data_IF_682999865207
#
_entry.id   IF_682999865207
#
_cell.length_a   1.000
_cell.length_b   1.000
_cell.length_c   1.000
_cell.angle_alpha   90.00
_cell.angle_beta   90.00
_cell.angle_gamma   90.00
#
_symmetry.space_group_name_H-M   'P 1'
#
loop_
_entity.id
_entity.type
_entity.pdbx_description
1 polymer ?
#
# COMPACT_ATOMS: atom_id res chain seq x y z
N UNK A 1 25.02 -7.60 -5.09
CA UNK A 1 24.42 -6.12 -4.07
C UNK A 1 23.19 -5.31 -5.11
N UNK A 2 22.01 -5.23 -3.97
CA UNK A 2 20.75 -4.56 -4.74
C UNK A 2 21.06 -3.30 -4.34
N UNK A 3 21.20 -2.60 -5.51
CA UNK A 3 20.51 -0.97 -5.26
C UNK A 3 19.60 -0.77 -4.61
N UNK A 4 20.02 -0.11 -3.37
CA UNK A 4 19.13 0.65 -2.22
C UNK A 4 18.02 1.34 -2.86
N UNK A 5 17.14 1.23 -2.75
CA UNK A 5 16.00 2.21 -3.06
C UNK A 5 16.20 3.72 -2.03
N UNK A 6 16.87 4.37 -2.70
CA UNK A 6 16.65 6.06 -1.97
C UNK A 6 15.37 6.57 -1.59
N UNK A 7 15.30 6.68 -0.38
CA UNK A 7 13.65 7.66 -0.20
C UNK A 7 13.91 8.59 -0.32
N UNK A 8 14.46 9.51 -0.62
CA UNK A 8 14.56 10.86 -1.19
C UNK A 8 14.51 10.75 -2.37
N UNK A 9 14.98 10.09 -3.18
CA UNK A 9 14.82 9.61 -4.94
C UNK A 9 13.54 9.27 -5.27
N UNK A 10 12.65 8.35 -3.72
CA UNK A 10 11.23 7.81 -3.86
C UNK A 10 10.57 8.98 -4.11
N UNK A 11 10.59 9.86 -3.33
CA UNK A 11 10.05 11.00 -2.97
C UNK A 11 10.19 12.50 -3.96
N UNK A 12 11.31 12.00 -4.39
CA UNK A 12 11.36 13.01 -5.47
C UNK A 12 11.01 13.10 -6.81
N UNK A 13 10.67 11.40 -6.93
CA UNK A 13 10.28 10.89 -7.95
C UNK A 13 8.70 11.22 -8.24
N UNK A 14 8.25 11.01 -7.19
CA UNK A 14 6.88 10.57 -7.13
C UNK A 14 5.88 11.83 -6.89
N UNK A 15 7.03 13.28 -6.50
CA UNK A 15 6.77 14.81 -6.47
C UNK A 15 6.65 15.22 -7.75
N UNK A 16 7.63 14.91 -8.83
CA UNK A 16 7.52 14.78 -10.57
C UNK A 16 6.41 14.35 -10.84
N UNK A 17 5.70 13.48 -10.57
CA UNK A 17 5.18 13.06 -11.25
C UNK A 17 3.56 13.20 -10.79
N UNK A 18 3.40 13.75 -9.43
CA UNK A 18 1.92 14.45 -8.90
C UNK A 18 1.07 14.96 -9.89
N UNK A 19 1.47 16.08 -10.94
CA UNK A 19 0.44 16.39 -11.78
C UNK A 19 -0.31 15.47 -12.56
N UNK A 20 0.13 14.52 -13.12
CA UNK A 20 0.12 13.98 -14.43
C UNK A 20 -0.61 12.39 -13.84
N UNK A 21 -0.04 11.92 -12.41
CA UNK A 21 -0.17 10.36 -11.85
C UNK A 21 -1.76 10.19 -12.16
N UNK A 22 -2.75 11.08 -11.38
CA UNK A 22 -4.22 10.47 -11.12
C UNK A 22 -4.30 10.65 -12.67
N UNK A 23 -4.09 11.26 -13.80
CA UNK A 23 -4.18 11.24 -15.40
C UNK A 23 -4.01 9.37 -16.08
N UNK A 24 -2.89 9.33 -15.49
CA UNK A 24 -1.79 7.75 -16.44
C UNK A 24 -2.51 6.90 -15.10
N UNK A 25 -2.26 6.77 -14.13
CA UNK A 25 -2.54 5.87 -13.25
C UNK A 25 -3.98 5.52 -12.68
N UNK A 26 -4.76 6.44 -12.64
CA UNK A 26 -5.99 6.60 -11.95
C UNK A 26 -7.17 5.45 -12.33
N UNK A 27 -7.01 5.15 -13.68
CA UNK A 27 -7.98 4.01 -14.06
C UNK A 27 -7.26 2.89 -14.40
N UNK A 28 -6.18 2.37 -14.13
CA UNK A 28 -5.17 1.32 -14.02
C UNK A 28 -5.35 0.65 -12.68
N UNK A 29 -5.11 1.66 -11.34
CA UNK A 29 -5.76 1.15 -10.32
C UNK A 29 -6.50 1.07 -10.08
N UNK A 30 -7.72 1.78 -10.13
CA UNK A 30 -9.18 1.68 -9.31
C UNK A 30 -9.80 0.59 -9.59
N UNK A 31 -9.70 -0.65 -9.83
CA UNK A 31 -9.98 -1.88 -9.49
C UNK A 31 -9.83 -2.24 -8.26
N UNK A 32 -7.91 -2.44 -8.01
CA UNK A 32 -7.43 -2.41 -6.88
C UNK A 32 -7.67 -1.56 -5.61
N UNK A 33 -8.08 -0.31 -5.60
CA UNK A 33 -8.39 0.68 -5.36
C UNK A 33 -9.76 0.34 -4.36
N UNK A 34 -10.52 0.18 -5.51
CA UNK A 34 -11.89 -0.13 -4.48
C UNK A 34 -12.49 -0.94 -4.20
N UNK A 35 -11.77 -2.15 -4.80
CA UNK A 35 -11.72 -3.56 -4.10
C UNK A 35 -10.79 -3.57 -2.42
N UNK A 36 -9.62 -2.87 -2.06
CA UNK A 36 -9.11 -2.68 -0.94
C UNK A 36 -9.65 -1.95 -0.06
N UNK A 37 -10.53 -0.82 -0.50
CA UNK A 37 -11.72 0.15 -0.01
C UNK A 37 -12.71 -0.93 0.63
N UNK A 38 -13.08 -1.69 -0.53
CA UNK A 38 -14.34 -2.16 0.12
C UNK A 38 -14.80 -3.09 0.89
N UNK A 39 -13.01 -4.30 1.12
CA UNK A 39 -12.79 -4.71 2.08
C UNK A 39 -12.68 -3.81 3.43
N UNK A 40 -11.82 -2.69 3.11
CA UNK A 40 -11.92 -2.01 4.50
C UNK A 40 -13.13 -1.48 5.18
N UNK A 41 -13.83 -0.54 4.05
CA UNK A 41 -15.48 -0.52 4.44
C UNK A 41 -16.02 -1.72 5.10
N UNK A 42 -15.75 -2.76 4.76
CA UNK A 42 -16.56 -3.63 5.38
C UNK A 42 -16.31 -4.70 6.87
N UNK A 43 -14.74 -4.24 7.28
CA UNK A 43 -14.13 -4.63 9.00
C UNK A 43 -14.64 -2.79 9.54
N UNK A 44 -14.98 -1.97 9.32
CA UNK A 44 -15.49 -0.59 9.30
C UNK A 44 -14.18 -0.32 10.52
N UNK A 45 -14.62 0.70 12.00
CA UNK A 45 -14.04 1.33 12.78
C UNK A 45 -12.70 2.57 12.13
N UNK A 46 -11.27 2.12 12.58
CA UNK A 46 -10.37 3.33 12.27
C UNK A 46 -9.51 2.42 11.31
N UNK A 47 -8.89 3.36 10.56
CA UNK A 47 -8.33 2.55 8.77
C UNK A 47 -7.52 4.16 8.89
N UNK A 48 -5.80 2.89 8.53
CA UNK A 48 -5.01 3.52 8.45
C UNK A 48 -4.25 3.03 7.08
N UNK A 49 -4.44 4.39 5.95
CA UNK A 49 -4.11 4.19 4.46
C UNK A 49 -2.94 4.59 4.17
N UNK A 50 -1.71 3.82 4.10
CA UNK A 50 -0.14 4.02 3.73
C UNK A 50 -0.21 4.11 2.10
N UNK A 51 0.82 5.58 2.21
CA UNK A 51 1.46 5.60 0.56
C UNK A 51 -0.54 6.06 0.09
N UNK A 52 -0.60 6.91 0.72
CA UNK A 52 -2.15 7.69 0.66
C UNK A 52 -2.35 8.63 -0.78
N UNK A 53 -1.04 9.17 -1.22
CA UNK A 53 -0.78 10.46 -2.07
C UNK A 53 -1.54 11.42 -2.26
N UNK A 54 -2.36 11.52 -3.39
CA UNK A 54 -2.78 12.41 -3.63
C UNK A 54 -4.18 12.48 -2.50
N UNK A 55 -4.74 11.78 -2.30
CA UNK A 55 -6.03 11.03 -1.44
C UNK A 55 -6.80 10.89 -2.18
N UNK A 56 -6.54 10.46 -3.25
CA UNK A 56 -7.39 9.89 -4.67
C UNK A 56 -8.46 8.84 -3.85
N UNK A 57 -8.10 7.81 -3.04
CA UNK A 57 -8.46 7.04 -2.24
C UNK A 57 -9.51 7.48 -0.57
N UNK A 58 -9.47 8.53 -0.40
CA UNK A 58 -10.08 9.21 0.61
C UNK A 58 -11.47 9.26 0.15
N UNK A 59 -12.04 9.82 -0.96
CA UNK A 59 -13.39 9.75 -0.87
C UNK A 59 -14.05 8.79 -1.13
N UNK A 60 -13.36 8.28 -1.44
CA UNK A 60 -13.87 6.33 -2.00
C UNK A 60 -14.69 5.82 -0.51
N UNK A 61 -14.00 6.01 0.27
CA UNK A 61 -14.15 5.46 1.80
C UNK A 61 -15.80 5.29 1.94
N UNK A 62 -16.12 4.85 2.46
CA UNK A 62 -17.80 4.97 3.72
C UNK A 62 -17.28 6.31 4.59
N UNK A 63 -18.13 7.24 4.89
CA UNK A 63 -18.67 8.39 5.55
C UNK A 63 -18.34 7.64 7.07
N UNK A 64 -18.75 6.68 7.50
CA UNK A 64 -18.79 6.11 8.65
C UNK A 64 -17.43 5.60 9.21
N UNK A 65 -16.33 4.91 8.38
CA UNK A 65 -15.35 5.19 8.13
C UNK A 65 -13.93 5.93 8.40
N UNK A 66 -13.76 6.20 9.46
CA UNK A 66 -12.64 6.25 10.37
C UNK A 66 -11.21 6.95 9.70
N UNK A 67 -10.34 7.34 9.22
CA UNK A 67 -9.36 7.32 8.62
C UNK A 67 -8.43 8.00 9.16
N UNK A 68 -7.15 7.49 8.99
CA UNK A 68 -5.66 8.63 9.29
C UNK A 68 -5.22 8.12 7.55
N UNK A 69 -4.35 8.72 7.35
CA UNK A 69 -3.53 8.71 5.85
C UNK A 69 -2.49 9.33 6.05
N UNK A 70 -1.24 8.24 5.86
CA UNK A 70 0.24 8.83 6.09
C UNK A 70 0.99 8.66 4.43
N UNK A 71 2.02 9.66 4.11
CA UNK A 71 2.27 9.41 2.60
C UNK A 71 4.09 9.72 3.10
N UNK A 72 4.91 9.53 2.62
CA UNK A 72 6.43 10.04 2.69
C UNK A 72 6.46 11.15 1.88
N UNK A 73 5.93 11.96 0.48
CA UNK A 73 6.03 12.93 0.30
C UNK A 73 4.76 13.91 0.17
N UNK A 74 5.17 14.89 1.34
CA UNK A 74 4.94 16.38 1.89
C UNK A 74 4.05 17.01 0.76
N UNK A 75 4.45 16.85 -0.80
CA UNK A 75 3.81 17.60 -1.63
C UNK A 75 2.54 17.04 -1.98
N UNK A 76 2.67 15.66 -2.12
CA UNK A 76 1.52 14.26 -2.33
C UNK A 76 0.24 15.04 -1.50
N UNK A 77 0.88 14.88 -0.01
CA UNK A 77 0.00 15.19 1.18
C UNK A 77 -0.73 16.54 0.79
N UNK A 78 -0.12 17.81 0.98
CA UNK A 78 -1.06 18.82 0.31
C UNK A 78 -1.97 18.76 -0.37
N UNK A 79 -2.00 17.79 -1.53
CA UNK A 79 -3.07 18.04 -2.36
C UNK A 79 -4.30 17.04 -1.98
N UNK A 80 -3.33 16.07 -1.01
CA UNK A 80 -4.59 15.05 -0.52
C UNK A 80 -5.43 15.72 0.71
N UNK A 81 -4.83 16.91 1.46
CA UNK A 81 -5.57 17.62 2.28
C UNK A 81 -6.36 18.88 1.72
N UNK A 82 -6.06 19.55 0.61
CA UNK A 82 -6.72 20.05 -0.57
C UNK A 82 -8.31 19.68 -0.47
N UNK A 83 -8.26 18.20 -0.90
CA UNK A 83 -9.37 17.20 -1.35
C UNK A 83 -10.13 16.86 -0.46
N UNK A 84 -9.69 16.59 0.44
CA UNK A 84 -10.25 16.61 1.92
C UNK A 84 -11.06 17.94 2.49
N UNK A 85 -10.39 19.43 1.97
CA UNK A 85 -11.15 20.60 2.31
C UNK A 85 -12.07 20.86 1.40
N UNK A 86 -12.24 20.27 -0.10
CA UNK A 86 -12.74 20.90 -1.29
C UNK A 86 -13.72 19.75 -1.31
N UNK A 87 -13.56 18.53 -0.88
CA UNK A 87 -15.09 17.61 -0.55
C UNK A 87 -15.75 17.50 0.41
N UNK A 88 -15.39 17.98 1.66
CA UNK A 88 -15.52 18.29 2.85
C UNK A 88 -15.62 16.59 3.65
N UNK A 89 -14.34 15.98 3.09
CA UNK A 89 -14.43 14.81 4.20
C UNK A 89 -14.33 14.85 5.72
N UNK A 90 -15.37 14.46 6.71
CA UNK A 90 -15.22 14.58 7.81
C UNK A 90 -14.80 13.11 8.66
N UNK A 91 -14.64 12.05 7.98
CA UNK A 91 -14.39 10.98 8.37
C UNK A 91 -12.69 10.91 8.40
N UNK A 92 -11.48 11.74 7.69
CA UNK A 92 -10.52 12.22 7.54
C UNK A 92 -9.61 12.35 8.82
N UNK A 93 -9.57 11.31 9.98
CA UNK A 93 -9.43 12.19 11.00
C UNK A 93 -7.47 13.00 10.51
N UNK A 94 -6.82 12.47 10.62
CA UNK A 94 -5.30 12.66 10.05
C UNK A 94 -5.13 12.63 8.77
N UNK A 95 -4.10 13.26 8.43
CA UNK A 95 -3.23 13.45 6.95
C UNK A 95 -1.93 13.71 7.62
N UNK A 96 -0.72 12.52 7.25
CA UNK A 96 0.71 13.25 7.89
C UNK A 96 1.62 12.32 7.29
N UNK A 97 2.78 13.05 7.29
CA UNK A 97 4.46 12.73 6.60
C UNK A 97 5.15 11.73 7.61
N UNK A 98 4.97 10.58 6.74
CA UNK A 98 5.70 9.19 7.70
C UNK A 98 6.42 8.42 6.98
N UNK A 99 7.46 8.05 7.29
CA UNK A 99 7.98 6.84 6.46
C UNK A 99 6.64 5.45 6.80
N UNK A 100 6.62 4.03 5.81
CA UNK A 100 5.68 3.85 5.93
C UNK A 100 6.25 2.09 7.02
N UNK A 101 7.85 2.16 6.89
CA UNK A 101 8.88 1.14 7.86
C UNK A 101 8.76 1.59 9.56
N UNK A 102 7.79 3.09 9.85
CA UNK A 102 8.63 3.78 10.67
C UNK A 102 7.41 4.59 11.35
N UNK A 103 6.22 4.38 11.62
CA UNK A 103 4.72 4.61 12.06
C UNK A 103 4.98 4.90 13.33
N UNK A 104 4.13 6.95 13.07
CA UNK A 104 4.26 7.08 14.67
C UNK A 104 3.13 7.22 15.35
N UNK A 105 2.33 5.92 15.37
CA UNK A 105 1.14 5.44 15.85
C UNK A 105 1.46 4.83 17.24
N UNK A 106 0.46 4.71 18.10
CA UNK A 106 1.33 3.15 19.15
C UNK A 106 0.79 1.99 18.29
N UNK A 107 0.80 1.32 19.17
CA UNK A 107 0.40 -0.21 18.60
C UNK A 107 -1.19 -0.83 19.25
N UNK A 108 -1.46 -1.74 17.76
CA UNK A 108 -3.16 -1.24 17.95
C UNK A 108 -3.65 -0.83 18.29
N UNK A 109 -3.70 0.19 16.83
CA UNK A 109 -4.46 1.49 16.74
C UNK A 109 -5.19 1.34 16.07
N UNK A 110 -5.35 0.43 15.20
CA UNK A 110 -6.39 0.42 13.93
C UNK A 110 -6.78 -1.45 13.90
N UNK A 111 -7.98 -1.29 13.65
CA UNK A 111 -8.75 -2.30 12.76
C UNK A 111 -8.32 -2.54 11.31
N UNK A 112 -8.03 -1.91 10.62
CA UNK A 112 -7.36 -2.68 9.06
C UNK A 112 -6.14 -1.45 8.76
N UNK A 113 -5.24 -1.95 8.32
CA UNK A 113 -4.33 -1.00 7.76
C UNK A 113 -4.13 -1.32 5.76
N UNK A 114 -4.59 -0.61 4.76
CA UNK A 114 -4.30 -0.59 3.69
C UNK A 114 -3.62 0.29 3.14
N UNK A 115 -2.64 -0.78 2.18
CA UNK A 115 -1.58 -0.18 1.38
C UNK A 115 -1.54 -0.52 0.10
N UNK A 116 -1.70 0.97 -1.08
CA UNK A 116 -2.49 0.50 -2.33
C UNK A 116 -0.76 1.13 -3.06
N UNK A 117 -0.32 -0.51 -3.64
CA UNK A 117 1.08 -0.32 -4.21
C UNK A 117 2.22 0.58 -3.93
N UNK A 118 2.18 0.19 -2.61
CA UNK A 118 3.35 0.76 -1.68
C UNK A 118 4.72 -0.26 -1.70
N UNK A 119 4.19 -1.48 -1.44
CA UNK A 119 5.15 -2.41 -0.49
C UNK A 119 6.02 -2.75 -1.97
N UNK A 120 5.89 -2.76 -3.07
CA UNK A 120 6.74 -2.59 -3.72
C UNK A 120 7.45 -1.85 -4.33
N UNK A 121 7.43 -0.21 -3.48
CA UNK A 121 8.34 0.84 -3.91
C UNK A 121 9.15 1.14 -2.30
N UNK A 122 9.36 0.63 -1.54
CA UNK A 122 9.75 0.90 0.21
C UNK A 122 11.13 0.23 -0.34
N UNK A 123 12.08 0.68 0.53
CA UNK A 123 13.30 -0.27 0.31
C UNK A 123 13.41 -0.92 1.45
N UNK A 124 12.63 -1.41 2.27
CA UNK A 124 12.58 -2.69 3.44
C UNK A 124 10.90 -3.02 4.01
N UNK A 125 10.80 -3.77 2.89
CA UNK A 125 9.39 -4.16 3.04
C UNK A 125 9.18 -4.97 3.98
N UNK A 126 9.55 -5.67 4.16
CA UNK A 126 9.89 -6.67 5.28
C UNK A 126 9.49 -6.04 6.98
N UNK A 127 10.35 -4.94 7.32
CA UNK A 127 10.17 -4.10 8.25
C UNK A 127 8.96 -3.33 8.18
N UNK A 128 8.38 -2.66 6.86
CA UNK A 128 7.75 -1.93 6.65
C UNK A 128 6.62 -2.96 7.02
N UNK A 129 6.20 -3.57 6.61
CA UNK A 129 5.17 -4.72 6.82
C UNK A 129 4.96 -5.41 8.78
N UNK A 130 6.22 -5.38 9.06
CA UNK A 130 6.21 -5.63 10.61
C UNK A 130 5.85 -4.40 11.48
N UNK A 131 6.13 -3.51 10.89
CA UNK A 131 5.25 -1.73 11.41
C UNK A 131 3.68 -2.01 11.41
N UNK A 132 3.25 -2.32 10.12
CA UNK A 132 2.05 -2.03 9.51
C UNK A 132 1.33 -3.26 10.59
N UNK A 133 1.82 -4.16 10.80
CA UNK A 133 1.10 -5.14 11.97
C UNK A 133 1.30 -4.97 13.07
N UNK A 134 2.23 -4.37 13.94
CA UNK A 134 2.24 -3.75 15.03
C UNK A 134 1.20 -2.80 15.48
N UNK A 135 0.68 -1.79 14.35
CA UNK A 135 -0.44 -0.70 14.71
C UNK A 135 -1.73 -1.25 14.26
N UNK A 136 -1.74 -2.57 14.16
CA UNK A 136 -2.93 -3.08 13.67
C UNK A 136 -3.23 -3.63 14.71
N UNK A 137 -4.71 -3.83 15.65
CA UNK A 137 -4.80 -4.51 16.70
C UNK A 137 -5.30 -6.03 16.36
N UNK A 138 -5.26 -6.74 17.20
CA UNK A 138 -5.51 -8.27 17.62
C UNK A 138 -6.63 -8.57 16.84
N UNK A 139 -6.41 -9.64 15.76
CA UNK A 139 -7.76 -9.63 14.76
C UNK A 139 -8.11 -8.45 13.85
N UNK A 140 -7.10 -7.39 13.73
CA UNK A 140 -7.29 -6.63 12.33
C UNK A 140 -6.46 -7.22 11.35
N UNK A 141 -6.94 -6.42 10.20
CA UNK A 141 -6.50 -7.19 8.47
C UNK A 141 -5.48 -5.88 8.07
N UNK A 142 -4.36 -6.38 7.57
CA UNK A 142 -3.89 -6.05 6.44
C UNK A 142 -4.16 -5.90 4.87
N UNK A 143 -4.53 -4.78 3.93
CA UNK A 143 -5.21 -4.95 2.94
C UNK A 143 -4.08 -4.72 2.26
N UNK A 144 -3.52 -5.51 1.03
CA UNK A 144 -2.71 -4.71 0.31
C UNK A 144 -2.64 -4.88 -1.46
N UNK A 145 -3.09 -4.18 -2.14
CA UNK A 145 -2.82 -4.26 -3.56
C UNK A 145 -1.55 -3.89 -4.02
N UNK A 146 -0.68 -4.96 -4.84
CA UNK A 146 0.42 -4.32 -5.56
C UNK A 146 0.88 -5.18 -6.49
N UNK A 147 1.68 -4.99 -7.38
CA UNK A 147 2.09 -5.84 -8.72
C UNK A 147 3.11 -7.05 -7.88
N UNK A 148 2.69 -8.31 -8.12
CA UNK A 148 3.61 -9.47 -7.49
C UNK A 148 4.02 -9.72 -8.77
N UNK A 149 5.60 -10.17 -9.12
CA UNK A 149 6.44 -10.71 -9.74
C UNK A 149 5.71 -12.26 -10.26
N UNK A 150 5.43 -12.30 -11.84
CA UNK A 150 5.00 -13.83 -11.81
C UNK A 150 5.89 -15.13 -11.49
N UNK A 151 5.54 -16.08 -10.73
CA UNK A 151 6.18 -17.23 -10.54
C UNK A 151 6.68 -18.16 -11.48
N UNK A 152 6.36 -17.83 -12.63
CA UNK A 152 6.59 -19.12 -14.29
C UNK A 152 6.21 -18.50 -14.81
N UNK A 153 6.31 -18.88 -16.47
CA UNK A 153 6.01 -19.02 -17.61
C UNK A 153 6.94 -17.74 -18.83
N UNK A 154 5.98 -17.52 -19.85
CA UNK A 154 6.73 -16.38 -20.77
C UNK A 154 6.77 -14.99 -19.86
N UNK A 155 5.71 -14.47 -19.02
CA UNK A 155 5.52 -13.27 -18.43
C UNK A 155 6.53 -13.36 -17.21
N UNK A 156 6.78 -14.06 -16.56
CA UNK A 156 8.31 -13.99 -15.81
C UNK A 156 9.38 -13.54 -16.94
N UNK A 157 9.75 -14.45 -17.82
CA UNK A 157 10.92 -13.85 -18.57
C UNK A 157 10.75 -12.62 -19.06
N UNK A 158 9.86 -12.41 -19.08
CA UNK A 158 9.28 -10.50 -20.07
C UNK A 158 9.79 -9.75 -18.59
N UNK A 159 9.10 -9.92 -17.48
CA UNK A 159 9.47 -8.96 -16.10
C UNK A 159 10.89 -8.99 -15.79
N UNK A 160 11.50 -10.51 -16.20
CA UNK A 160 12.95 -10.22 -15.29
C UNK A 160 13.86 -9.77 -16.68
N UNK A 161 13.32 -9.59 -17.85
CA UNK A 161 14.26 -8.77 -18.90
C UNK A 161 14.11 -7.50 -19.36
N UNK A 162 12.85 -7.05 -18.64
CA UNK A 162 12.29 -5.54 -18.66
C UNK A 162 12.81 -5.13 -17.18
N UNK A 163 13.31 -5.76 -16.64
CA UNK A 163 13.43 -5.42 -14.57
C UNK A 163 14.92 -4.11 -14.83
N UNK A 164 15.87 -4.26 -15.02
CA UNK A 164 16.68 -3.20 -15.32
C UNK A 164 16.48 -1.84 -15.51
N UNK A 165 15.42 -1.96 -16.53
CA UNK A 165 14.76 -0.63 -16.95
C UNK A 165 13.85 0.23 -16.19
N UNK A 166 12.93 -0.77 -15.90
CA UNK A 166 12.03 -1.28 -14.57
C UNK A 166 12.32 0.13 -13.08
N UNK A 167 13.69 -0.70 -12.69
CA UNK A 167 14.82 -0.27 -11.69
C UNK A 167 14.84 1.25 -12.08
N UNK A 168 15.00 1.74 -12.87
CA UNK A 168 15.42 3.21 -13.01
C UNK A 168 14.49 3.96 -13.23
N UNK A 169 13.31 3.51 -12.81
CA UNK A 169 11.72 4.25 -12.74
C UNK A 169 11.36 4.21 -11.54
N UNK A 170 12.30 3.42 -10.65
CA UNK A 170 11.49 3.55 -9.26
C UNK A 170 10.62 1.82 -9.16
N UNK A 171 10.53 1.24 -10.05
CA UNK A 171 9.64 0.38 -10.00
C UNK A 171 10.41 -1.36 -9.75
N UNK A 172 10.25 -2.43 -9.74
CA UNK A 172 10.16 -3.55 -9.23
C UNK A 172 8.82 -4.83 -9.55
N UNK A 173 9.27 -4.91 -11.20
CA UNK A 173 7.95 -5.74 -11.79
C UNK A 173 8.65 -7.06 -11.09
N UNK A 174 9.86 -7.44 -10.75
CA UNK A 174 10.37 -9.07 -10.39
C UNK A 174 9.80 -9.28 -8.63
N UNK A 175 9.33 -8.52 -8.03
CA UNK A 175 8.99 -8.59 -6.00
C UNK A 175 8.14 -10.05 -6.12
N UNK A 176 8.76 -10.96 -5.69
CA UNK A 176 8.41 -12.40 -5.91
C UNK A 176 7.06 -12.60 -4.74
N UNK A 177 6.46 -13.29 -4.65
CA UNK A 177 5.24 -13.73 -4.05
C UNK A 177 6.29 -14.30 -2.77
N UNK A 178 7.16 -15.73 -2.71
CA UNK A 178 7.60 -16.12 -1.77
C UNK A 178 8.39 -15.04 -0.71
N UNK A 179 8.45 -13.99 -0.96
CA UNK A 179 8.88 -12.74 -0.29
C UNK A 179 7.88 -12.36 1.18
N UNK A 180 6.74 -12.47 0.35
CA UNK A 180 5.71 -11.92 1.63
C UNK A 180 5.39 -13.43 2.44
N UNK A 181 5.21 -14.92 1.39
CA UNK A 181 5.31 -15.93 2.44
C UNK A 181 6.35 -16.43 3.48
N UNK A 182 7.46 -16.16 3.08
CA UNK A 182 8.51 -16.30 3.63
C UNK A 182 8.55 -15.18 5.05
N UNK A 183 8.10 -14.00 4.84
CA UNK A 183 7.94 -12.78 5.65
C UNK A 183 6.61 -13.30 6.99
N UNK A 184 6.04 -13.70 6.73
CA UNK A 184 4.85 -14.14 6.99
C UNK A 184 5.21 -15.58 8.10
N UNK A 185 5.93 -16.38 7.85
CA UNK A 185 6.07 -17.25 8.03
C UNK A 185 7.01 -17.04 9.07
N UNK A 186 8.18 -16.38 9.10
CA UNK A 186 8.92 -15.77 10.05
C UNK A 186 8.26 -14.40 11.43
N UNK A 187 7.67 -13.95 10.84
CA UNK A 187 6.57 -13.00 11.76
C UNK A 187 5.97 -13.74 12.34
N UNK A 188 5.09 -14.68 12.37
CA UNK A 188 4.59 -15.85 12.90
C UNK A 188 3.10 -15.34 13.44
N UNK A 189 3.01 -13.94 13.24
CA UNK A 189 2.07 -13.26 14.42
C UNK A 189 0.62 -13.00 13.07
N UNK A 190 1.02 -13.26 11.91
CA UNK A 190 0.00 -13.19 11.06
C UNK A 190 -0.70 -14.28 10.17
N UNK A 191 -2.06 -14.54 9.64
CA UNK A 191 -2.61 -15.45 8.74
C UNK A 191 -2.63 -15.19 7.44
N UNK A 192 -2.56 -15.46 6.34
CA UNK A 192 -3.16 -15.19 4.72
C UNK A 192 -4.37 -15.53 4.77
N UNK A 193 -5.04 -14.70 4.77
CA UNK A 193 -6.68 -15.22 4.62
C UNK A 193 -7.44 -15.01 3.05
N UNK A 194 -6.57 -14.24 2.36
CA UNK A 194 -6.80 -13.97 0.68
C UNK A 194 -5.94 -13.61 -0.21
N UNK A 195 -5.87 -14.12 -1.26
CA UNK A 195 -4.65 -13.48 -2.31
C UNK A 195 -5.42 -14.03 -3.80
N UNK A 196 -5.79 -13.02 -4.34
CA UNK A 196 -6.07 -13.13 -5.62
C UNK A 196 -5.80 -12.27 -6.91
N UNK A 197 -6.10 -12.24 -7.92
CA UNK A 197 -5.07 -11.83 -9.03
C UNK A 197 -6.26 -10.81 -9.58
N UNK A 198 -6.08 -9.57 -9.64
CA UNK A 198 -6.56 -8.22 -10.02
C UNK A 198 -6.49 -7.76 -11.36
N UNK A 199 -7.27 -7.36 -12.37
CA UNK A 199 -7.27 -6.56 -13.43
C UNK A 199 -6.00 -5.13 -13.64
N UNK A 200 -5.21 -5.38 -14.55
CA UNK A 200 -5.75 -5.94 -16.10
C UNK A 200 -4.72 -7.19 -16.00
N UNK A 201 -5.40 -8.08 -16.39
CA UNK A 201 -5.05 -9.47 -16.65
C UNK A 201 -3.81 -10.29 -15.46
N UNK A 202 -4.53 -9.94 -14.21
CA UNK A 202 -3.67 -10.84 -12.60
C UNK A 202 -2.73 -9.71 -12.67
N UNK A 203 -2.42 -8.52 -13.51
CA UNK A 203 -0.66 -8.36 -13.31
C UNK A 203 -0.83 -7.82 -11.52
N UNK A 204 -1.87 -7.47 -11.36
CA UNK A 204 -1.44 -7.06 -9.64
C UNK A 204 -2.30 -8.40 -8.87
N UNK A 205 -2.04 -8.60 -7.49
CA UNK A 205 -2.16 -9.42 -6.24
C UNK A 205 -3.10 -8.59 -5.56
N UNK A 206 -4.39 -8.36 -5.18
CA UNK A 206 -5.14 -8.43 -3.89
C UNK A 206 -4.24 -9.71 -2.53
N UNK A 207 -3.98 -8.84 -1.70
CA UNK A 207 -3.79 -9.77 -0.78
C UNK A 207 -4.21 -9.19 0.56
N UNK A 208 -4.55 -10.32 1.72
CA UNK A 208 -5.26 -10.01 2.79
C UNK A 208 -4.79 -11.24 4.46
N UNK A 209 -3.73 -10.02 5.04
CA UNK A 209 -2.96 -11.49 6.23
C UNK A 209 -4.20 -10.57 7.42
N UNK A 210 -4.70 -11.63 8.28
CA UNK A 210 -4.84 -11.05 9.65
C UNK A 210 -4.40 -11.14 10.55
N UNK A 211 -4.07 -9.92 11.66
CA UNK A 211 -3.17 -10.62 12.65
C UNK A 211 -3.60 -11.33 14.05
N UNK A 212 -3.05 -12.71 14.56
CA UNK A 212 -3.53 -13.10 15.66
C UNK A 212 -4.13 -12.72 16.27
N UNK A 213 -5.22 -13.32 17.09
CA UNK A 213 -6.14 -12.69 18.65
C UNK A 213 -5.04 -12.99 19.59
N UNK A 214 -4.16 -13.82 19.24
CA UNK A 214 -3.39 -14.40 20.60
C UNK A 214 -1.87 -14.07 20.00
N UNK A 215 -0.80 -13.34 20.62
CA UNK A 215 0.48 -12.83 21.07
C UNK A 215 0.49 -13.48 22.34
#
# INVERSE_FOLDING_TARGET
MATDIDLEGVAKAYGRWAPVYDLVFGKVFDHGRQSTIAIADGIGGRILDVGVGTGLSLSEYAPTTRLCGVDISEPMLRKAQSRVRTLGLKNVETLAVMDAKNLAFADCSFDAVVAQYVITAVPDPEATLDDFVRVLKPGGELILVNHIGAESGPRRAFELAFAPLARRLGWRPEFPWARLVGWAARHGGVALTERRPMPPMGHFSLIRYRKNRKL
#
